data_IF_520289121787
#
_entry.id   IF_520289121787
#
_cell.length_a   1.000
_cell.length_b   1.000
_cell.length_c   1.000
_cell.angle_alpha   90.00
_cell.angle_beta   90.00
_cell.angle_gamma   90.00
#
_symmetry.space_group_name_H-M   'P 1'
#
loop_
_entity.id
_entity.type
_entity.pdbx_description
1 polymer ?
#
# COMPACT_ATOMS: atom_id res chain seq x y z
N UNK A 1 30.32 19.62 -26.34
CA UNK A 1 31.58 18.79 -25.69
C UNK A 1 31.52 18.69 -24.17
N UNK A 2 30.70 18.35 -22.91
CA UNK A 2 30.99 18.72 -21.89
C UNK A 2 31.87 17.27 -21.34
N UNK A 3 33.06 16.99 -20.99
CA UNK A 3 33.90 16.05 -20.08
C UNK A 3 33.54 15.57 -18.53
N UNK A 4 33.19 14.45 -18.61
CA UNK A 4 32.75 13.85 -17.57
C UNK A 4 34.10 13.53 -16.72
N UNK A 5 34.45 14.07 -15.94
CA UNK A 5 35.72 13.31 -14.74
C UNK A 5 35.19 12.26 -13.69
N UNK A 6 36.12 10.96 -13.85
CA UNK A 6 36.12 10.12 -13.29
C UNK A 6 36.90 10.14 -12.21
N UNK A 7 35.89 9.93 -10.88
CA UNK A 7 36.75 9.78 -9.45
C UNK A 7 36.89 8.23 -9.14
N UNK A 8 37.76 7.53 -9.19
CA UNK A 8 37.95 6.60 -8.73
C UNK A 8 38.49 6.50 -7.37
N UNK A 9 37.75 5.84 -6.25
CA UNK A 9 38.08 5.63 -5.34
C UNK A 9 38.54 4.12 -4.70
N UNK A 10 39.95 4.06 -4.28
CA UNK A 10 40.35 2.56 -4.08
C UNK A 10 39.84 2.14 -2.80
N UNK A 11 39.56 0.77 -3.05
CA UNK A 11 40.00 -0.26 -1.78
C UNK A 11 40.99 -0.45 -1.21
N UNK A 12 41.23 -0.49 0.20
CA UNK A 12 41.98 -0.68 0.94
C UNK A 12 42.18 -2.16 1.33
N UNK A 13 42.43 -3.49 1.13
CA UNK A 13 42.00 -4.28 2.09
C UNK A 13 43.10 -4.22 3.20
N UNK A 14 42.44 -4.75 3.92
CA UNK A 14 43.53 -5.27 5.39
C UNK A 14 43.06 -6.43 5.87
N UNK A 15 44.20 -7.36 5.70
CA UNK A 15 43.84 -8.80 6.18
C UNK A 15 44.78 -8.64 7.44
N UNK A 16 43.74 -8.82 8.68
CA UNK A 16 44.76 -9.31 9.69
C UNK A 16 44.53 -10.72 10.76
N UNK A 17 45.42 -11.27 10.33
CA UNK A 17 45.18 -12.71 10.56
C UNK A 17 45.98 -12.86 11.94
N UNK A 18 45.98 -12.88 13.43
CA UNK A 18 46.88 -13.58 14.23
C UNK A 18 46.24 -14.19 15.00
N UNK A 19 47.32 -15.34 15.02
CA UNK A 19 46.65 -16.83 16.06
C UNK A 19 47.35 -16.22 17.16
N UNK A 20 47.49 -16.49 18.48
CA UNK A 20 48.42 -17.17 19.29
C UNK A 20 47.28 -18.26 19.98
N UNK A 21 47.95 -18.97 20.45
CA UNK A 21 48.20 -20.02 21.49
C UNK A 21 47.86 -19.78 22.76
N UNK A 22 47.38 -20.48 23.85
CA UNK A 22 47.64 -20.91 25.27
C UNK A 22 47.50 -19.96 26.26
N UNK A 23 47.28 -20.21 27.26
CA UNK A 23 47.06 -20.41 28.83
C UNK A 23 45.84 -20.27 29.57
N UNK A 24 46.08 -21.90 30.08
CA UNK A 24 45.06 -22.37 31.53
C UNK A 24 45.87 -22.18 32.67
N UNK A 25 45.01 -20.92 33.33
CA UNK A 25 44.41 -21.09 34.83
C UNK A 25 43.55 -21.11 35.41
N UNK A 26 42.97 -21.98 35.79
CA UNK A 26 42.25 -22.11 37.11
C UNK A 26 40.79 -21.02 37.80
N UNK A 27 39.62 -21.75 37.90
CA UNK A 27 39.00 -21.53 39.26
C UNK A 27 38.76 -20.28 39.60
N UNK A 28 37.56 -19.85 39.42
CA UNK A 28 36.39 -19.61 40.13
C UNK A 28 35.72 -18.19 39.78
N UNK A 29 34.26 -18.57 39.11
CA UNK A 29 33.22 -17.53 39.57
C UNK A 29 32.18 -18.47 38.90
N UNK A 30 31.34 -19.57 39.57
CA UNK A 30 29.92 -19.59 39.26
C UNK A 30 28.90 -18.95 39.12
N UNK A 31 29.32 -17.88 39.33
CA UNK A 31 27.94 -17.11 39.77
C UNK A 31 26.61 -16.18 38.89
N UNK A 32 27.49 -15.89 38.08
CA UNK A 32 27.37 -14.69 37.08
C UNK A 32 26.46 -15.41 35.86
N UNK A 33 26.95 -16.66 35.38
CA UNK A 33 26.62 -17.17 34.13
C UNK A 33 25.13 -17.84 34.62
N UNK A 34 24.90 -17.62 35.79
CA UNK A 34 23.47 -18.73 35.30
C UNK A 34 22.35 -17.51 35.75
N UNK A 35 22.70 -16.30 36.17
CA UNK A 35 22.10 -15.36 36.49
C UNK A 35 21.47 -14.57 35.44
N UNK A 36 22.24 -14.26 34.27
CA UNK A 36 22.19 -14.11 33.15
C UNK A 36 21.39 -14.83 32.06
N UNK A 37 21.34 -15.72 31.99
CA UNK A 37 20.99 -17.15 31.59
C UNK A 37 19.23 -16.77 32.14
N UNK A 38 18.99 -16.44 33.46
CA UNK A 38 17.53 -16.83 33.58
C UNK A 38 17.58 -15.53 33.58
N UNK A 39 17.70 -14.23 33.09
CA UNK A 39 17.68 -12.95 33.13
C UNK A 39 16.89 -12.78 31.37
N UNK A 40 18.02 -13.62 30.69
CA UNK A 40 17.44 -13.36 29.37
C UNK A 40 16.25 -15.15 28.75
N UNK A 41 15.88 -15.84 29.77
CA UNK A 41 15.21 -16.63 29.61
C UNK A 41 13.86 -15.99 29.87
N UNK A 42 14.03 -15.27 31.16
CA UNK A 42 12.40 -14.24 32.01
C UNK A 42 12.12 -13.31 30.64
N UNK A 43 12.95 -12.33 29.73
CA UNK A 43 13.17 -11.58 29.23
C UNK A 43 12.49 -12.06 27.66
N UNK A 44 13.05 -13.27 27.82
CA UNK A 44 12.60 -14.58 26.34
C UNK A 44 10.79 -14.65 26.52
N UNK A 45 10.58 -15.40 27.95
CA UNK A 45 9.45 -15.35 28.29
C UNK A 45 8.01 -14.00 28.50
N UNK A 46 9.17 -13.00 29.02
CA UNK A 46 7.88 -11.82 28.62
C UNK A 46 7.60 -11.76 27.39
N UNK A 47 8.91 -11.93 26.42
CA UNK A 47 8.29 -11.20 25.17
C UNK A 47 7.78 -12.16 24.61
N UNK A 48 7.09 -13.60 24.55
CA UNK A 48 6.37 -14.63 24.44
C UNK A 48 5.34 -14.83 25.03
N UNK A 49 5.34 -13.71 25.56
CA UNK A 49 3.67 -13.62 26.57
C UNK A 49 3.35 -11.56 26.65
N UNK A 50 3.71 -11.29 25.92
CA UNK A 50 2.70 -9.94 24.87
C UNK A 50 2.11 -10.53 24.13
N UNK A 51 0.86 -10.58 24.63
CA UNK A 51 -0.76 -10.70 24.62
C UNK A 51 -0.65 -10.39 22.89
N UNK A 52 -0.93 -11.98 22.18
CA UNK A 52 -1.17 -12.28 21.05
C UNK A 52 -2.71 -10.96 20.28
N UNK A 53 -3.41 -10.81 21.46
CA UNK A 53 -4.59 -10.09 21.56
C UNK A 53 -3.92 -8.74 21.00
N UNK A 54 -2.99 -7.88 21.01
CA UNK A 54 -2.42 -6.87 21.06
C UNK A 54 -1.73 -6.34 19.25
N UNK A 55 -1.89 -8.17 18.97
CA UNK A 55 -1.27 -8.11 17.08
C UNK A 55 -2.77 -8.59 16.53
N UNK A 56 -3.51 -8.57 16.71
CA UNK A 56 -4.73 -8.46 16.47
C UNK A 56 -5.39 -7.39 15.53
N UNK A 57 -5.48 -7.32 14.15
CA UNK A 57 -5.85 -5.96 13.47
C UNK A 57 -6.88 -6.04 13.83
N UNK A 58 -7.65 -5.07 14.68
CA UNK A 58 -8.75 -4.83 14.86
C UNK A 58 -9.69 -3.96 13.91
N UNK A 59 -10.39 -4.86 13.64
CA UNK A 59 -11.52 -3.95 13.37
C UNK A 59 -12.31 -3.02 13.07
N UNK A 60 -12.46 -2.09 12.51
CA UNK A 60 -12.88 -0.95 12.91
C UNK A 60 -14.50 -0.95 12.78
N UNK A 61 -15.40 -1.44 13.08
CA UNK A 61 -16.58 -1.94 13.19
C UNK A 61 -17.62 -0.02 13.03
N UNK A 62 -17.21 0.78 13.12
CA UNK A 62 -17.89 1.64 12.71
C UNK A 62 -17.80 2.59 11.58
N UNK A 63 -16.52 1.76 10.77
CA UNK A 63 -16.59 1.71 9.12
C UNK A 63 -17.75 0.80 8.78
N UNK A 64 -18.33 0.34 9.44
CA UNK A 64 -19.31 -0.58 8.77
C UNK A 64 -20.73 -0.17 9.33
N UNK A 65 -20.63 0.51 10.26
CA UNK A 65 -22.11 0.41 10.79
C UNK A 65 -23.22 1.00 10.16
N UNK A 66 -22.84 1.82 8.75
CA UNK A 66 -23.84 2.26 8.40
C UNK A 66 -23.70 1.39 6.74
N UNK A 67 -22.86 0.01 6.51
CA UNK A 67 -23.15 -0.35 5.33
C UNK A 67 -24.28 -1.39 5.27
N UNK A 68 -24.98 -0.86 4.22
CA UNK A 68 -26.16 -2.15 3.77
C UNK A 68 -25.60 -2.89 2.82
N UNK A 69 -25.68 -4.29 3.08
CA UNK A 69 -25.26 -5.39 2.19
C UNK A 69 -25.52 -5.46 0.92
N UNK A 70 -26.92 -4.32 0.71
CA UNK A 70 -27.69 -4.82 -0.62
C UNK A 70 -27.49 -3.40 -1.19
N UNK A 71 -26.79 -2.52 -1.05
CA UNK A 71 -26.79 -1.15 -1.67
C UNK A 71 -25.41 -1.33 -2.56
N UNK A 72 -25.90 -0.13 -3.68
CA UNK A 72 -24.50 -0.59 -4.06
C UNK A 72 -23.94 1.12 -4.16
N UNK A 73 -22.91 1.65 -4.19
CA UNK A 73 -21.96 2.96 -3.59
C UNK A 73 -21.90 3.09 -5.64
N UNK A 74 -22.57 4.44 -5.70
CA UNK A 74 -21.75 5.12 -7.66
C UNK A 74 -20.63 6.05 -6.96
N UNK A 75 -19.90 5.69 -7.56
CA UNK A 75 -18.72 6.86 -7.86
C UNK A 75 -18.54 7.46 -8.99
N UNK A 76 -19.09 8.93 -9.49
CA UNK A 76 -18.72 9.29 -10.06
C UNK A 76 -17.56 10.45 -10.10
N UNK A 77 -16.12 9.88 -11.25
CA UNK A 77 -15.07 10.01 -11.86
C UNK A 77 -15.19 10.73 -12.90
N UNK A 78 -14.65 12.26 -12.50
CA UNK A 78 -14.78 13.10 -13.89
C UNK A 78 -13.21 13.37 -13.97
N UNK A 79 -12.33 12.93 -15.03
CA UNK A 79 -11.20 12.61 -15.19
C UNK A 79 -10.64 14.28 -16.32
N UNK A 80 -9.48 14.84 -15.87
CA UNK A 80 -8.98 16.03 -16.70
C UNK A 80 -7.43 15.71 -16.39
N UNK A 81 -6.81 16.50 -17.30
CA UNK A 81 -5.67 16.64 -17.40
C UNK A 81 -5.51 17.67 -16.60
N UNK A 82 -4.21 17.02 -15.41
CA UNK A 82 -4.15 18.36 -14.12
C UNK A 82 -2.32 19.23 -14.75
N UNK A 83 -1.62 19.22 -13.89
CA UNK A 83 -0.36 20.22 -13.88
C UNK A 83 1.04 19.11 -13.60
N UNK A 84 2.01 19.28 -14.23
CA UNK A 84 3.24 18.33 -13.82
C UNK A 84 3.92 18.79 -12.57
N UNK A 85 3.85 19.57 -11.98
CA UNK A 85 3.98 19.73 -10.75
C UNK A 85 3.22 18.89 -9.97
N UNK A 86 2.39 18.13 -10.07
CA UNK A 86 1.45 17.36 -9.36
C UNK A 86 1.77 15.62 -9.93
N UNK A 87 2.87 15.56 -10.83
CA UNK A 87 2.77 14.42 -11.94
C UNK A 87 1.42 13.78 -12.47
N UNK A 88 0.58 14.89 -12.67
CA UNK A 88 -1.09 14.87 -12.85
C UNK A 88 -1.27 15.06 -15.05
N UNK A 89 -0.11 15.70 -15.22
CA UNK A 89 0.03 16.72 -16.59
C UNK A 89 -0.34 14.93 -17.71
N UNK A 90 -0.87 13.77 -17.51
CA UNK A 90 -1.03 13.12 -17.91
C UNK A 90 -2.80 13.10 -18.73
N UNK A 91 -3.01 12.70 -20.29
CA UNK A 91 -4.15 12.60 -20.18
C UNK A 91 -4.80 11.52 -20.27
N UNK A 92 -6.14 10.82 -20.02
CA UNK A 92 -7.02 9.79 -19.86
C UNK A 92 -6.56 8.85 -21.09
N UNK A 93 -6.46 9.09 -22.01
CA UNK A 93 -6.04 8.32 -23.07
C UNK A 93 -4.35 7.97 -22.92
N UNK A 94 -3.45 8.82 -22.80
CA UNK A 94 -2.17 8.30 -22.31
C UNK A 94 -1.93 7.19 -21.11
N UNK A 95 -2.67 7.70 -20.03
CA UNK A 95 -2.87 6.65 -18.88
C UNK A 95 -3.67 5.31 -18.83
N UNK A 96 -4.31 5.34 -20.21
CA UNK A 96 -4.77 3.99 -20.71
C UNK A 96 -4.25 3.28 -21.70
N UNK A 97 -3.20 4.06 -22.19
CA UNK A 97 -2.59 3.52 -23.71
C UNK A 97 -1.01 2.67 -23.20
N UNK A 98 -0.51 2.61 -22.32
CA UNK A 98 0.29 1.89 -21.37
C UNK A 98 -0.01 0.58 -20.52
N UNK A 99 0.64 -0.53 -20.23
CA UNK A 99 0.25 -1.56 -19.50
C UNK A 99 1.57 -1.64 -18.44
N UNK A 100 1.37 -2.10 -17.20
CA UNK A 100 2.59 -2.06 -16.47
C UNK A 100 3.83 -2.21 -17.03
N UNK A 101 3.76 -3.08 -17.95
CA UNK A 101 5.30 -3.59 -18.74
C UNK A 101 5.92 -2.78 -19.71
N UNK A 102 4.92 -1.85 -20.37
CA UNK A 102 5.59 -0.39 -20.81
C UNK A 102 6.05 0.40 -19.75
N UNK A 103 5.63 0.75 -18.75
CA UNK A 103 6.05 1.21 -18.00
C UNK A 103 7.68 1.21 -17.47
N UNK A 104 7.41 -0.17 -17.22
CA UNK A 104 8.85 -1.20 -16.61
C UNK A 104 9.53 -0.99 -17.58
N UNK A 105 9.28 -1.19 -18.95
CA UNK A 105 10.30 -1.22 -20.23
C UNK A 105 10.67 0.19 -20.73
N UNK A 106 9.93 1.56 -20.01
CA UNK A 106 10.13 2.61 -20.40
C UNK A 106 11.27 3.14 -19.25
N UNK A 107 11.14 2.42 -18.14
CA UNK A 107 11.96 2.73 -16.70
C UNK A 107 11.32 3.98 -16.34
N UNK A 108 10.00 4.36 -15.99
CA UNK A 108 8.93 5.54 -15.41
C UNK A 108 7.68 4.94 -14.73
N UNK A 109 7.80 5.64 -14.00
CA UNK A 109 6.60 5.65 -13.48
C UNK A 109 5.05 5.66 -13.89
N UNK A 110 4.13 5.38 -13.18
CA UNK A 110 2.68 4.83 -14.40
C UNK A 110 2.52 6.48 -14.42
N UNK A 111 1.66 6.87 -15.04
CA UNK A 111 1.21 8.09 -15.64
C UNK A 111 -0.20 7.96 -14.63
N UNK A 112 -0.35 9.70 -13.80
CA UNK A 112 -1.24 9.69 -13.29
C UNK A 112 -1.93 10.94 -14.28
N UNK A 113 -3.46 11.06 -14.21
CA UNK A 113 -4.07 12.20 -14.35
C UNK A 113 -5.06 12.62 -13.41
N UNK A 114 -5.35 13.85 -12.88
CA UNK A 114 -6.23 14.90 -12.14
C UNK A 114 -7.57 14.08 -12.19
N UNK A 115 -8.09 14.04 -11.02
CA UNK A 115 -9.83 13.63 -10.82
C UNK A 115 -10.58 14.08 -10.24
N UNK A 116 -11.83 14.35 -10.18
CA UNK A 116 -12.77 15.00 -8.87
C UNK A 116 -13.23 13.32 -9.24
N UNK A 117 -13.58 12.83 -7.72
CA UNK A 117 -14.20 11.95 -7.04
C UNK A 117 -15.53 12.37 -6.41
N UNK A 118 -16.42 11.70 -6.80
CA UNK A 118 -17.72 12.52 -5.88
C UNK A 118 -18.07 11.22 -6.07
N UNK A 119 -19.08 10.49 -4.70
CA UNK A 119 -19.37 9.21 -4.39
C UNK A 119 -21.03 9.74 -4.18
N UNK A 120 -21.64 8.47 -3.97
CA UNK A 120 -23.17 8.93 -3.97
C UNK A 120 -24.49 7.38 -4.40
N UNK A 121 -25.31 7.69 -4.71
CA UNK A 121 -26.24 7.05 -5.74
C UNK A 121 -26.39 7.09 -6.97
N UNK A 122 -27.60 6.36 -7.56
CA UNK A 122 -27.99 6.36 -8.70
C UNK A 122 -28.46 7.87 -9.38
N UNK A 123 -29.12 8.70 -8.08
CA UNK A 123 -29.41 10.12 -8.55
C UNK A 123 -28.45 11.22 -8.42
N UNK A 124 -27.12 10.96 -8.49
CA UNK A 124 -25.92 11.93 -7.89
C UNK A 124 -25.00 12.13 -6.88
N UNK A 125 -24.16 12.59 -6.71
CA UNK A 125 -23.74 12.61 -5.78
C UNK A 125 -24.21 12.86 -4.29
N UNK A 126 -24.55 12.58 -3.18
CA UNK A 126 -24.94 12.63 -2.19
C UNK A 126 -24.40 13.93 -1.11
N UNK A 127 -24.99 14.26 -0.04
CA UNK A 127 -24.28 15.30 0.48
C UNK A 127 -23.83 14.30 1.68
N UNK A 128 -22.86 15.09 2.41
CA UNK A 128 -21.98 14.31 3.34
C UNK A 128 -20.93 13.37 3.10
N UNK A 129 -21.24 13.40 1.45
CA UNK A 129 -20.64 12.20 0.77
C UNK A 129 -18.99 12.89 0.40
N UNK A 130 -17.96 12.25 0.05
CA UNK A 130 -16.68 12.62 -0.68
C UNK A 130 -17.36 13.72 -2.00
N UNK A 131 -16.47 14.78 -2.45
CA UNK A 131 -17.02 15.42 -3.40
C UNK A 131 -18.08 15.47 -3.58
N UNK A 132 -18.76 16.08 -2.86
CA UNK A 132 -20.21 16.38 -2.38
C UNK A 132 -19.93 18.17 -2.96
N UNK A 133 -21.03 18.74 -3.78
CA UNK A 133 -20.72 20.36 -4.02
C UNK A 133 -19.27 20.37 -4.27
N UNK A 134 -18.02 19.75 -4.75
CA UNK A 134 -17.11 20.01 -5.59
C UNK A 134 -17.21 20.18 -6.48
N UNK A 135 -15.74 21.03 -7.72
CA UNK A 135 -15.89 21.65 -8.68
C UNK A 135 -14.57 21.45 -9.43
N UNK A 136 -13.49 21.21 -8.08
CA UNK A 136 -12.24 20.98 -8.47
C UNK A 136 -11.65 19.65 -8.21
N UNK A 137 -10.31 19.27 -8.95
CA UNK A 137 -10.10 18.37 -8.58
C UNK A 137 -9.70 17.97 -7.04
N UNK A 138 -10.10 16.69 -6.74
CA UNK A 138 -10.21 16.14 -5.80
C UNK A 138 -9.17 14.98 -5.48
N UNK A 139 -8.69 14.57 -5.98
CA UNK A 139 -8.11 13.16 -6.76
C UNK A 139 -6.83 13.03 -8.08
N UNK A 140 -6.06 12.10 -7.88
CA UNK A 140 -5.55 11.19 -9.16
C UNK A 140 -5.77 9.89 -9.10
N UNK A 141 -5.60 9.68 -10.23
CA UNK A 141 -6.08 8.49 -10.91
C UNK A 141 -4.99 8.13 -12.00
N UNK A 142 -4.70 6.49 -12.06
CA UNK A 142 -3.65 5.67 -12.51
C UNK A 142 -4.03 4.25 -12.73
N UNK A 143 -3.95 3.80 -14.24
CA UNK A 143 -4.02 2.24 -13.89
C UNK A 143 -3.17 1.38 -12.65
N UNK A 144 -4.00 0.16 -12.66
CA UNK A 144 -4.03 -0.97 -11.83
C UNK A 144 -3.53 -2.06 -12.02
N UNK A 145 -2.39 -2.84 -11.46
CA UNK A 145 -2.42 -4.37 -11.40
C UNK A 145 -1.41 -4.61 -12.63
N UNK A 146 -0.54 -5.45 -12.42
CA UNK A 146 0.44 -6.14 -13.51
C UNK A 146 -0.13 -6.78 -14.58
N UNK A 147 -0.61 -7.71 -14.61
CA UNK A 147 -1.25 -8.74 -15.98
C UNK A 147 -2.47 -8.13 -15.94
N UNK A 148 -3.01 -7.49 -15.32
CA UNK A 148 -4.26 -6.70 -15.88
C UNK A 148 -4.47 -5.59 -16.30
N UNK A 149 -3.39 -5.25 -15.70
CA UNK A 149 -2.93 -3.82 -16.95
C UNK A 149 -2.77 -3.78 -18.21
N UNK A 150 -3.26 -5.15 -19.22
CA UNK A 150 -2.80 -4.93 -20.58
C UNK A 150 -4.01 -5.29 -20.88
N UNK A 151 -5.39 -5.95 -20.18
CA UNK A 151 -6.72 -5.88 -20.51
C UNK A 151 -7.37 -4.70 -21.65
N UNK A 152 -8.83 -4.59 -22.32
CA UNK A 152 -8.90 -3.46 -23.00
C UNK A 152 -9.85 -3.21 -21.56
N UNK A 153 -10.29 -3.64 -20.77
CA UNK A 153 -11.03 -2.92 -19.64
C UNK A 153 -10.18 -2.99 -18.52
N UNK A 154 -9.43 -1.27 -18.18
CA UNK A 154 -8.49 -1.38 -16.89
C UNK A 154 -8.83 -1.40 -15.36
N UNK A 155 -7.67 -1.91 -15.05
CA UNK A 155 -8.18 -1.87 -13.04
C UNK A 155 -7.58 -0.41 -12.78
N UNK A 156 -8.14 0.47 -11.93
CA UNK A 156 -7.29 1.87 -11.61
C UNK A 156 -7.48 2.20 -10.17
N UNK A 157 -6.60 3.05 -9.76
CA UNK A 157 -6.24 3.11 -8.52
C UNK A 157 -6.44 4.47 -8.58
N UNK A 158 -7.37 5.22 -7.48
CA UNK A 158 -8.10 6.44 -7.03
C UNK A 158 -6.99 6.85 -6.08
N UNK A 159 -6.55 7.98 -5.74
CA UNK A 159 -5.81 8.61 -4.45
C UNK A 159 -6.60 10.22 -4.35
N UNK A 160 -7.51 9.80 -2.75
CA UNK A 160 -7.75 11.44 -2.66
C UNK A 160 -6.48 12.60 -2.09
N UNK A 161 -6.83 13.83 -2.37
CA UNK A 161 -5.57 14.56 -1.98
C UNK A 161 -5.88 14.96 -0.64
N UNK A 162 -4.36 15.25 0.18
CA UNK A 162 -4.25 15.20 1.37
C UNK A 162 -5.16 15.51 2.09
N UNK A 163 -6.09 16.97 1.32
CA UNK A 163 -6.61 17.94 2.72
C UNK A 163 -8.28 17.98 1.90
N UNK A 164 -8.81 16.89 1.08
CA UNK A 164 -9.63 16.50 0.54
C UNK A 164 -10.78 15.20 1.09
N UNK A 165 -10.15 15.39 2.33
CA UNK A 165 -11.29 14.31 3.02
C UNK A 165 -10.81 12.51 2.58
N UNK A 166 -11.71 11.53 2.99
CA UNK A 166 -11.44 10.51 3.23
C UNK A 166 -12.77 9.76 2.58
N UNK A 167 -12.87 8.37 1.91
CA UNK A 167 -13.97 7.69 1.83
C UNK A 167 -13.71 6.60 2.98
N UNK A 168 -14.94 6.43 3.97
CA UNK A 168 -14.89 5.08 5.06
C UNK A 168 -13.26 5.43 5.60
N UNK A 169 -12.50 6.01 5.77
CA UNK A 169 -11.20 6.53 6.39
C UNK A 169 -10.15 6.42 5.55
N UNK A 170 -10.26 6.00 4.34
CA UNK A 170 -9.05 5.56 3.45
C UNK A 170 -9.08 6.49 2.08
N UNK A 171 -7.95 6.94 1.80
CA UNK A 171 -7.76 7.78 1.04
C UNK A 171 -7.58 7.11 -0.65
N UNK A 172 -7.07 5.89 -0.73
CA UNK A 172 -6.63 4.77 -1.67
C UNK A 172 -7.79 4.16 -1.71
N UNK A 173 -8.19 4.32 -3.24
CA UNK A 173 -9.16 3.73 -3.84
C UNK A 173 -9.32 2.48 -5.25
N UNK A 174 -9.27 1.02 -4.82
CA UNK A 174 -9.06 0.41 -5.64
C UNK A 174 -10.05 0.11 -6.36
N UNK A 175 -10.27 0.43 -8.05
CA UNK A 175 -11.78 0.02 -8.50
C UNK A 175 -11.02 -1.23 -9.40
N UNK A 176 -11.54 -2.31 -9.16
CA UNK A 176 -10.98 -4.09 -10.05
C UNK A 176 -12.44 -4.23 -10.70
N UNK A 177 -12.36 -4.28 -12.33
CA UNK A 177 -12.68 -4.86 -12.96
C UNK A 177 -12.69 -6.29 -12.83
N UNK A 178 -13.50 -6.87 -13.05
CA UNK A 178 -13.43 -8.69 -13.18
C UNK A 178 -13.51 -8.95 -14.44
N UNK A 179 -12.86 -9.19 -14.98
CA UNK A 179 -12.83 -9.25 -16.86
C UNK A 179 -12.96 -10.82 -17.17
N UNK A 180 -12.74 -11.72 -15.84
CA UNK A 180 -12.44 -13.48 -15.98
C UNK A 180 -14.13 -13.68 -15.76
N UNK A 181 -14.64 -13.04 -14.88
CA UNK A 181 -15.81 -13.48 -14.08
C UNK A 181 -17.49 -12.74 -14.72
N UNK A 182 -18.02 -13.51 -15.46
CA UNK A 182 -19.85 -12.96 -15.75
C UNK A 182 -20.21 -12.04 -14.65
N UNK A 183 -20.48 -12.83 -13.44
CA UNK A 183 -20.84 -11.87 -12.50
C UNK A 183 -20.65 -11.08 -11.84
N UNK A 184 -19.16 -10.64 -11.50
CA UNK A 184 -18.26 -9.72 -10.82
C UNK A 184 -18.68 -9.36 -9.71
N UNK A 185 -19.04 -10.34 -8.65
CA UNK A 185 -19.20 -10.61 -7.29
C UNK A 185 -18.37 -11.49 -6.60
N UNK A 186 -17.26 -12.06 -7.04
CA UNK A 186 -16.74 -13.50 -6.53
C UNK A 186 -16.44 -12.75 -5.41
N UNK A 187 -15.56 -11.71 -5.71
CA UNK A 187 -14.43 -11.17 -4.84
C UNK A 187 -15.95 -10.71 -3.16
N UNK A 188 -16.64 -10.28 -3.50
CA UNK A 188 -17.43 -10.06 -2.47
C UNK A 188 -18.18 -11.14 -1.48
N UNK A 189 -18.17 -11.94 -2.44
CA UNK A 189 -18.82 -13.60 -1.75
C UNK A 189 -17.76 -14.00 -1.31
N UNK A 190 -16.33 -14.03 -1.69
CA UNK A 190 -15.01 -14.77 -0.92
C UNK A 190 -14.97 -13.53 0.47
N UNK A 191 -15.31 -12.69 0.22
CA UNK A 191 -15.21 -11.81 1.54
C UNK A 191 -16.69 -12.04 2.97
N UNK A 192 -17.88 -12.48 2.32
CA UNK A 192 -18.72 -12.02 2.95
C UNK A 192 -18.52 -13.61 3.76
N UNK A 193 -18.17 -14.99 3.04
CA UNK A 193 -17.52 -16.00 3.55
C UNK A 193 -17.13 -15.90 4.89
N UNK A 194 -15.90 -15.12 4.76
CA UNK A 194 -14.63 -15.14 5.41
C UNK A 194 -15.13 -14.23 6.59
N UNK A 195 -15.84 -13.63 6.64
CA UNK A 195 -16.89 -12.33 7.87
C UNK A 195 -17.17 -13.54 9.33
N UNK A 196 -17.84 -15.47 8.79
CA UNK A 196 -17.98 -15.65 9.27
C UNK A 196 -17.42 -17.02 10.29
N UNK A 197 -15.81 -16.51 9.86
CA UNK A 197 -14.50 -17.61 10.45
C UNK A 197 -14.52 -16.93 11.72
N UNK A 198 -14.40 -17.63 12.61
CA UNK A 198 -13.89 -17.11 13.54
C UNK A 198 -12.22 -17.10 13.53
N UNK A 199 -11.64 -15.74 14.03
CA UNK A 199 -10.16 -15.70 14.33
C UNK A 199 -9.77 -15.86 15.45
#
# INVERSE_FOLDING_TARGET
>A
MKKYKLLALGCALLLGMSCCLTGCTTLENTGDTSKKQTEQQEEIEKAETQDIDDVHLRDKDSLYENDDETSVVTMYLTVSQGNSSEGTDHTWKEINSYSAYDYDKMGVDRYQTAALLQVGDESGPQSGEVGYGENVQNATVQIRGQTSSRNSQKNYKIELKKNKGTWRGQRTINLNKHQTEGMRFRNKLSYDLLKGIPQ
#
